data_IF_307648870663
#
_entry.id   IF_307648870663
#
_cell.length_a   1.000
_cell.length_b   1.000
_cell.length_c   1.000
_cell.angle_alpha   90.00
_cell.angle_beta   90.00
_cell.angle_gamma   90.00
#
_symmetry.space_group_name_H-M   'P 1'
#
loop_
_entity.id
_entity.type
_entity.pdbx_description
1 polymer ?
#
# COMPACT_ATOMS: atom_id res chain seq x y z
N UNK A 1 -19.79 6.90 -19.25
CA UNK A 1 -18.95 5.52 -18.14
C UNK A 1 -17.40 6.16 -19.17
N UNK A 2 -16.60 6.53 -17.86
CA UNK A 2 -15.07 6.31 -18.13
C UNK A 2 -14.49 5.48 -17.96
N UNK A 3 -13.92 4.98 -19.02
CA UNK A 3 -12.99 3.24 -18.68
C UNK A 3 -11.13 4.11 -19.13
N UNK A 4 -11.35 4.13 -18.22
CA UNK A 4 -9.37 3.91 -17.93
C UNK A 4 -8.50 5.77 -17.23
N UNK A 5 -8.93 6.63 -16.97
CA UNK A 5 -8.76 7.67 -16.11
C UNK A 5 -8.17 7.71 -14.66
N UNK A 6 -7.00 7.38 -14.52
CA UNK A 6 -6.52 6.68 -12.76
C UNK A 6 -6.31 8.44 -12.65
N UNK A 7 -7.00 9.04 -11.28
CA UNK A 7 -6.46 10.23 -10.79
C UNK A 7 -5.32 10.65 -10.46
N UNK A 8 -4.79 11.82 -10.42
CA UNK A 8 -3.79 11.90 -9.77
C UNK A 8 -3.51 11.22 -8.06
N UNK A 9 -4.97 11.36 -7.09
CA UNK A 9 -5.44 11.31 -6.12
C UNK A 9 -5.29 9.45 -5.77
N UNK A 10 -5.34 8.98 -6.98
CA UNK A 10 -5.35 7.22 -7.03
C UNK A 10 -3.57 6.64 -6.89
N UNK A 11 -3.29 7.28 -8.19
CA UNK A 11 -1.96 7.58 -8.10
C UNK A 11 -0.65 8.12 -7.00
N UNK A 12 -1.15 8.83 -5.68
CA UNK A 12 -0.92 8.80 -4.71
C UNK A 12 -1.28 7.92 -3.73
N UNK A 13 -2.16 7.65 -3.87
CA UNK A 13 -2.49 6.53 -3.06
C UNK A 13 -2.18 5.06 -2.93
N UNK A 14 -1.86 4.77 -4.28
CA UNK A 14 -1.23 3.37 -4.61
C UNK A 14 0.35 3.71 -4.13
N UNK A 15 0.63 4.66 -4.67
CA UNK A 15 1.94 4.94 -3.94
C UNK A 15 2.44 4.90 -2.41
N UNK A 16 1.62 5.17 -1.72
CA UNK A 16 1.98 5.06 -0.43
C UNK A 16 1.98 3.29 0.17
N UNK A 17 0.76 2.88 -0.52
CA UNK A 17 0.44 1.64 -0.02
C UNK A 17 1.32 0.67 -0.64
N UNK A 18 2.29 0.91 -1.62
CA UNK A 18 3.31 0.26 -1.94
C UNK A 18 4.91 0.37 -0.74
N UNK A 19 4.68 1.88 -0.54
CA UNK A 19 5.91 2.36 0.10
C UNK A 19 5.87 1.54 1.44
N UNK A 20 4.17 1.71 2.40
CA UNK A 20 3.83 0.83 3.79
C UNK A 20 4.16 -0.70 3.29
N UNK A 21 3.94 -1.21 2.51
CA UNK A 21 4.06 -2.74 2.09
C UNK A 21 5.97 -2.85 1.96
N UNK A 22 6.48 -2.81 1.40
CA UNK A 22 8.30 -2.18 1.20
C UNK A 22 8.56 -2.13 2.63
N UNK A 23 8.18 -1.23 3.44
CA UNK A 23 8.47 -1.14 4.77
C UNK A 23 8.28 -2.64 5.81
N UNK A 24 7.23 -3.06 5.39
CA UNK A 24 6.84 -4.11 5.69
C UNK A 24 8.01 -5.60 5.61
N UNK A 25 8.45 -5.88 4.27
CA UNK A 25 8.89 -6.43 3.73
C UNK A 25 10.15 -6.42 4.36
N UNK A 26 10.74 -5.48 3.81
CA UNK A 26 12.34 -4.97 4.56
C UNK A 26 12.86 -4.78 5.60
N UNK A 27 11.68 -4.89 6.86
CA UNK A 27 11.64 -4.89 8.25
C UNK A 27 11.49 -6.34 8.59
N UNK A 28 10.67 -7.24 7.64
CA UNK A 28 9.95 -8.47 8.03
C UNK A 28 8.87 -8.27 9.01
N UNK A 29 8.14 -7.39 8.86
CA UNK A 29 6.90 -7.14 9.74
C UNK A 29 5.79 -8.17 9.31
N UNK A 30 5.11 -8.71 9.85
CA UNK A 30 4.08 -9.59 9.26
C UNK A 30 3.10 -9.03 8.85
N UNK A 31 2.70 -9.38 7.45
CA UNK A 31 1.42 -8.50 6.44
C UNK A 31 0.32 -8.47 7.26
N UNK A 32 0.26 -9.37 8.51
CA UNK A 32 -1.24 -9.29 9.19
C UNK A 32 -1.07 -8.06 9.53
N UNK A 33 -0.08 -7.17 10.03
CA UNK A 33 0.55 -5.98 10.29
C UNK A 33 -0.94 -4.59 9.49
N UNK A 34 -1.12 -5.32 8.35
CA UNK A 34 -1.21 -4.06 7.51
C UNK A 34 -2.75 -4.14 7.88
N UNK A 35 -3.62 -4.94 7.96
CA UNK A 35 -5.52 -5.03 8.85
C UNK A 35 -5.44 -4.13 9.71
N UNK A 36 -4.42 -3.75 10.72
CA UNK A 36 -4.19 -2.68 11.53
C UNK A 36 -3.92 -1.05 11.17
N UNK A 37 -3.54 -1.23 10.11
CA UNK A 37 -2.49 0.21 9.65
C UNK A 37 -3.49 1.15 9.07
N UNK A 38 -4.54 0.54 8.06
CA UNK A 38 -5.67 1.21 7.72
C UNK A 38 -6.50 2.31 8.56
N UNK A 39 -7.15 1.24 9.49
CA UNK A 39 -8.36 2.21 10.64
C UNK A 39 -7.27 2.98 11.15
N UNK A 40 -5.59 3.09 11.84
CA UNK A 40 -5.00 3.60 12.88
C UNK A 40 -4.57 4.84 11.53
N UNK A 41 -4.73 4.95 10.36
CA UNK A 41 -3.82 6.07 9.55
C UNK A 41 -5.31 6.88 9.45
N UNK A 42 -6.15 6.29 9.14
CA UNK A 42 -7.88 6.97 9.29
C UNK A 42 -7.44 8.16 9.98
N UNK A 43 -7.52 7.07 11.47
CA UNK A 43 -7.94 8.16 13.00
C UNK A 43 -7.07 9.37 12.98
N UNK A 44 -5.40 8.91 12.82
CA UNK A 44 -4.17 9.78 13.00
C UNK A 44 -4.38 10.96 12.11
N UNK A 45 -4.56 10.86 10.81
CA UNK A 45 -4.60 11.46 9.73
C UNK A 45 -5.79 11.83 8.76
N UNK A 46 -7.37 12.03 9.94
CA UNK A 46 -8.22 12.72 9.40
C UNK A 46 -8.29 13.40 7.86
N UNK A 47 -7.66 14.57 8.30
CA UNK A 47 -7.32 15.50 7.37
C UNK A 47 -6.84 15.07 6.23
N UNK A 48 -5.69 14.08 6.28
CA UNK A 48 -5.33 13.44 4.76
C UNK A 48 -6.41 12.98 4.20
N UNK A 49 -6.47 13.42 3.07
CA UNK A 49 -7.58 12.56 1.68
C UNK A 49 -6.61 11.31 1.38
N UNK A 50 -5.42 10.78 1.84
CA UNK A 50 -4.54 9.72 0.77
C UNK A 50 -4.67 8.89 1.83
N UNK A 51 -4.98 9.37 3.38
CA UNK A 51 -4.84 8.36 4.59
C UNK A 51 -6.30 7.94 4.74
N UNK A 52 -7.22 8.72 4.03
CA UNK A 52 -8.79 8.18 4.12
C UNK A 52 -9.01 6.70 3.15
N UNK A 53 -8.27 7.26 1.45
CA UNK A 53 -7.88 6.68 0.60
C UNK A 53 -7.44 5.19 0.81
N UNK A 54 -6.79 5.24 2.17
CA UNK A 54 -5.74 4.06 2.20
C UNK A 54 -6.49 3.28 2.41
N UNK A 55 -6.47 1.94 1.54
CA UNK A 55 -6.91 0.76 1.25
C UNK A 55 -6.24 -0.49 1.69
N UNK A 56 -5.05 -0.65 1.71
CA UNK A 56 -4.03 -1.63 1.56
C UNK A 56 -3.94 -2.51 3.32
N UNK A 57 -4.77 -3.48 3.41
CA UNK A 57 -4.85 -4.50 4.03
C UNK A 57 -4.24 -5.62 3.73
N UNK A 58 -4.09 -6.83 4.27
CA UNK A 58 -3.14 -8.05 4.39
C UNK A 58 -3.41 -8.86 2.49
N UNK A 59 -4.47 -8.64 2.07
CA UNK A 59 -4.57 -9.18 0.87
C UNK A 59 -3.80 -8.31 -0.43
N UNK A 60 -3.97 -6.87 0.22
CA UNK A 60 -3.60 -6.19 -1.04
C UNK A 60 -1.95 -6.16 -0.87
N UNK A 61 -1.36 -6.43 0.43
CA UNK A 61 -0.03 -6.08 0.66
C UNK A 61 0.45 -7.18 0.20
N UNK A 62 -0.34 -8.63 0.35
CA UNK A 62 0.23 -9.88 -0.43
C UNK A 62 0.44 -9.81 -1.77
N UNK A 63 -0.54 -9.37 -2.39
CA UNK A 63 -0.55 -8.93 -4.09
C UNK A 63 0.57 -8.38 -4.30
N UNK A 64 0.87 -7.08 -3.98
CA UNK A 64 1.74 -5.88 -3.58
C UNK A 64 3.55 -6.93 -3.99
N UNK A 65 3.69 -7.04 -3.00
CA UNK A 65 4.38 -8.75 -2.88
C UNK A 65 5.26 -9.16 -3.61
N UNK A 66 4.19 -9.87 -4.13
CA UNK A 66 4.55 -10.56 -4.74
C UNK A 66 4.63 -10.39 -6.70
N UNK A 67 3.80 -9.59 -7.20
CA UNK A 67 3.71 -8.98 -8.16
C UNK A 67 4.57 -7.14 -8.50
N UNK A 68 4.59 -6.47 -7.26
CA UNK A 68 5.12 -5.21 -7.69
C UNK A 68 6.70 -5.27 -7.16
N UNK A 69 6.88 -6.00 -5.51
CA UNK A 69 7.80 -5.88 -4.93
C UNK A 69 9.18 -6.56 -5.34
N UNK A 70 8.16 -7.98 -5.57
CA UNK A 70 9.15 -9.31 -5.87
C UNK A 70 10.26 -9.28 -6.74
N UNK A 71 10.02 -8.54 -8.00
CA UNK A 71 10.77 -8.36 -9.16
C UNK A 71 12.10 -7.05 -9.37
N UNK A 72 11.71 -6.49 -8.04
CA UNK A 72 13.00 -5.92 -7.62
C UNK A 72 13.58 -6.36 -6.35
N UNK A 73 13.20 -7.25 -6.06
CA UNK A 73 14.31 -8.01 -4.83
C UNK A 73 14.87 -9.42 -5.52
N UNK A 74 14.52 -9.84 -6.52
CA UNK A 74 15.15 -10.45 -7.45
C UNK A 74 16.15 -10.20 -8.17
N UNK A 75 15.76 -8.87 -8.97
CA UNK A 75 17.11 -8.36 -9.52
C UNK A 75 18.68 -8.27 -8.92
N UNK A 76 18.24 -7.91 -7.22
CA UNK A 76 18.97 -7.48 -6.62
C UNK A 76 20.66 -8.70 -5.85
N UNK A 77 19.76 -9.99 -6.24
CA UNK A 77 20.21 -11.14 -5.78
C UNK A 77 21.18 -11.86 -6.87
#
# INVERSE_FOLDING_TARGET
MSVGGMSAQDVKTRRIEIQMTAGLVVHNVPLAFADHLGPHLKDCFGDSKTAQDYRCARTKSSCITNEALAPSFTKSL
#
